data_IF_465939085781
#
_entry.id   IF_465939085781
#
_cell.length_a   1.000
_cell.length_b   1.000
_cell.length_c   1.000
_cell.angle_alpha   90.00
_cell.angle_beta   90.00
_cell.angle_gamma   90.00
#
_symmetry.space_group_name_H-M   'P 1'
#
loop_
_entity.id
_entity.type
_entity.pdbx_description
1 polymer ?
#
# COMPACT_ATOMS: atom_id res chain seq x y z
N UNK A 1 15.87 -15.97 64.47
CA UNK A 1 15.65 -14.22 63.83
C UNK A 1 16.28 -14.24 62.79
N UNK A 2 17.56 -14.39 61.90
CA UNK A 2 18.35 -14.23 61.04
C UNK A 2 17.92 -14.73 59.85
N UNK A 3 16.73 -15.72 59.44
CA UNK A 3 16.62 -15.94 58.51
C UNK A 3 15.17 -15.17 58.04
N UNK A 4 14.74 -14.42 58.73
CA UNK A 4 13.36 -13.29 58.40
C UNK A 4 14.10 -11.87 57.65
N UNK A 5 15.58 -11.80 58.18
CA UNK A 5 15.98 -10.65 57.87
C UNK A 5 16.58 -10.70 56.59
N UNK A 6 17.49 -12.19 56.47
CA UNK A 6 17.84 -12.41 54.93
C UNK A 6 16.49 -12.11 53.78
N UNK A 7 15.13 -12.34 54.10
CA UNK A 7 14.05 -12.59 53.39
C UNK A 7 13.96 -11.32 53.22
N UNK A 8 13.92 -10.52 54.14
CA UNK A 8 13.55 -9.04 53.77
C UNK A 8 14.23 -8.42 52.85
N UNK A 9 15.80 -8.79 53.31
CA UNK A 9 16.88 -7.85 52.34
C UNK A 9 17.12 -8.72 50.20
N UNK A 10 16.42 -9.47 50.54
CA UNK A 10 16.31 -9.99 49.25
C UNK A 10 14.52 -9.47 48.63
N UNK A 11 13.79 -9.23 49.63
CA UNK A 11 12.65 -8.58 48.60
C UNK A 11 13.21 -7.11 48.63
N UNK A 12 13.73 -6.76 49.32
CA UNK A 12 13.94 -5.13 48.66
C UNK A 12 15.12 -4.92 47.64
N UNK A 13 16.42 -6.23 47.34
CA UNK A 13 16.68 -5.89 46.11
C UNK A 13 15.92 -6.42 45.03
N UNK A 14 14.71 -7.61 45.52
CA UNK A 14 13.75 -7.34 44.02
C UNK A 14 13.41 -6.46 43.11
N UNK A 15 12.60 -5.48 44.86
CA UNK A 15 11.92 -4.48 44.84
C UNK A 15 12.83 -3.36 44.24
N UNK A 16 14.22 -3.24 44.54
CA UNK A 16 15.16 -2.66 43.47
C UNK A 16 15.58 -2.68 42.22
N UNK A 17 15.45 -3.86 41.44
CA UNK A 17 15.40 -4.09 40.05
C UNK A 17 13.97 -3.94 39.60
N UNK A 18 12.97 -4.08 40.16
CA UNK A 18 11.83 -3.61 38.87
C UNK A 18 11.65 -1.93 38.81
N UNK A 19 12.79 -1.31 39.36
CA UNK A 19 12.58 0.07 38.69
C UNK A 19 13.33 -0.01 37.58
N UNK A 20 13.16 -1.22 36.44
CA UNK A 20 13.78 -1.10 34.95
C UNK A 20 12.95 0.10 34.56
N UNK A 21 13.55 1.42 34.10
CA UNK A 21 13.20 2.32 33.61
C UNK A 21 12.14 2.17 32.89
N UNK A 22 10.70 2.52 32.91
CA UNK A 22 9.61 2.78 31.96
C UNK A 22 10.30 4.10 31.40
N UNK A 23 11.39 4.03 30.60
CA UNK A 23 11.14 5.05 29.82
C UNK A 23 9.96 5.54 28.75
N UNK A 24 9.36 6.30 29.40
CA UNK A 24 8.60 7.39 28.37
C UNK A 24 9.57 8.11 27.77
N UNK A 25 9.49 7.90 25.69
CA UNK A 25 10.31 8.62 25.22
C UNK A 25 10.06 9.86 25.25
N UNK A 26 11.14 10.53 25.04
CA UNK A 26 10.52 12.15 24.94
C UNK A 26 11.06 12.49 24.04
N UNK A 27 10.02 14.05 23.61
CA UNK A 27 10.14 14.47 22.71
C UNK A 27 11.13 14.66 21.93
N UNK A 28 12.53 15.52 22.99
CA UNK A 28 13.77 15.47 22.52
C UNK A 28 14.28 14.04 22.29
N UNK A 29 14.39 13.48 22.83
CA UNK A 29 15.17 11.66 22.62
C UNK A 29 14.65 11.83 21.20
N UNK A 30 13.68 11.58 20.87
CA UNK A 30 13.51 10.92 19.64
C UNK A 30 13.38 12.22 18.42
N UNK A 31 13.75 13.82 18.85
CA UNK A 31 14.35 13.97 18.04
C UNK A 31 15.51 14.35 17.66
N UNK A 32 16.29 13.77 18.73
CA UNK A 32 18.02 13.63 19.04
C UNK A 32 18.29 12.00 17.83
N UNK A 33 17.28 11.88 17.23
CA UNK A 33 17.48 10.40 16.57
C UNK A 33 16.92 10.26 15.70
N UNK A 34 17.35 11.14 14.57
CA UNK A 34 16.96 12.00 13.17
C UNK A 34 16.77 10.15 12.29
N UNK A 35 18.02 9.48 12.36
CA UNK A 35 18.45 8.01 11.75
C UNK A 35 17.22 6.91 12.35
N UNK A 36 16.57 7.34 13.04
CA UNK A 36 15.68 6.16 13.73
C UNK A 36 14.24 6.40 13.68
N UNK A 37 14.20 8.08 13.57
CA UNK A 37 12.55 7.86 13.88
C UNK A 37 12.56 9.27 13.02
N UNK A 38 11.10 9.39 11.75
CA UNK A 38 10.34 10.70 11.37
C UNK A 38 9.21 11.25 12.34
N UNK A 39 9.75 12.46 12.21
CA UNK A 39 8.33 13.48 13.04
C UNK A 39 8.23 14.97 13.02
N UNK A 40 7.01 14.76 13.06
CA UNK A 40 5.66 16.10 12.70
C UNK A 40 5.34 16.49 13.86
N UNK A 41 5.53 17.95 14.00
CA UNK A 41 4.76 18.66 14.91
C UNK A 41 3.99 19.82 14.63
N UNK A 42 2.83 19.62 15.17
CA UNK A 42 1.69 21.11 14.74
C UNK A 42 0.98 21.53 16.09
N UNK A 43 1.05 23.32 15.75
CA UNK A 43 0.30 23.92 16.83
C UNK A 43 -1.36 24.26 16.00
N UNK A 44 -2.34 24.73 17.10
CA UNK A 44 -3.42 24.45 16.63
C UNK A 44 -4.45 25.30 17.87
N UNK A 45 -5.36 26.02 17.08
CA UNK A 45 -6.75 26.59 18.33
C UNK A 45 -7.03 24.62 19.18
N UNK A 46 -7.48 24.01 18.55
CA UNK A 46 -7.79 22.72 18.88
C UNK A 46 -6.71 20.84 18.41
N UNK A 47 -6.59 20.23 19.67
CA UNK A 47 -6.06 19.17 19.63
C UNK A 47 -6.12 18.39 18.10
N UNK A 48 -7.17 18.21 17.61
CA UNK A 48 -7.30 17.89 15.97
C UNK A 48 -6.87 18.88 15.55
N UNK A 49 -6.57 20.11 15.18
CA UNK A 49 -6.12 21.10 14.24
C UNK A 49 -4.88 21.15 14.19
N UNK A 50 -3.88 20.75 15.47
CA UNK A 50 -2.81 20.61 15.82
C UNK A 50 -2.10 19.39 15.06
N UNK A 51 -2.76 18.16 15.43
CA UNK A 51 -2.76 16.80 15.25
C UNK A 51 -2.80 16.66 13.55
N UNK A 52 -3.29 17.34 12.86
CA UNK A 52 -3.90 17.41 11.60
C UNK A 52 -2.43 18.23 10.93
N UNK A 53 -1.66 19.26 11.93
CA UNK A 53 -0.65 19.76 11.20
C UNK A 53 0.22 18.74 11.58
N UNK A 54 0.58 17.82 12.81
CA UNK A 54 1.27 17.65 12.72
C UNK A 54 1.77 16.09 11.87
N UNK A 55 0.54 15.73 11.52
CA UNK A 55 0.49 14.50 10.36
C UNK A 55 0.68 15.18 9.06
N UNK A 56 0.43 16.36 8.78
CA UNK A 56 0.71 16.96 7.25
C UNK A 56 2.36 17.03 7.18
N UNK A 57 2.97 17.89 8.32
CA UNK A 57 4.16 17.94 8.53
C UNK A 57 5.06 16.60 8.45
N UNK A 58 4.34 15.36 8.99
CA UNK A 58 5.07 13.89 9.39
C UNK A 58 5.09 13.50 8.00
N UNK A 59 3.96 13.82 7.04
CA UNK A 59 3.54 12.92 5.29
C UNK A 59 4.39 13.93 4.63
N UNK A 60 4.96 15.04 4.55
CA UNK A 60 6.03 16.12 4.12
C UNK A 60 7.31 15.54 4.05
N UNK A 61 8.11 15.07 5.40
CA UNK A 61 9.30 14.82 6.14
C UNK A 61 9.30 13.35 5.13
N UNK A 62 8.89 12.47 5.05
CA UNK A 62 8.42 11.17 4.37
C UNK A 62 8.41 10.98 3.02
N UNK A 63 7.70 12.34 2.10
CA UNK A 63 7.60 12.50 0.93
C UNK A 63 9.28 12.96 -0.03
N UNK A 64 9.92 13.57 0.99
CA UNK A 64 11.41 14.49 0.94
C UNK A 64 12.18 13.26 0.83
N UNK A 65 12.18 12.13 1.76
CA UNK A 65 12.90 11.30 2.11
C UNK A 65 13.00 9.95 0.95
N UNK A 66 11.53 9.89 0.77
CA UNK A 66 10.98 9.00 -0.93
C UNK A 66 11.32 9.84 -1.59
N UNK A 67 10.87 11.36 -1.98
CA UNK A 67 11.58 11.91 -3.30
C UNK A 67 12.80 11.55 -3.50
N UNK A 68 13.63 11.73 -2.18
CA UNK A 68 15.63 11.46 -2.44
C UNK A 68 15.95 10.43 -2.50
N UNK A 69 15.48 9.41 -2.43
CA UNK A 69 15.47 7.79 -2.69
C UNK A 69 15.65 7.61 -4.45
N UNK A 70 13.92 8.42 -4.78
CA UNK A 70 13.55 8.20 -6.03
C UNK A 70 14.65 8.95 -6.98
N UNK A 71 15.15 10.55 -6.72
CA UNK A 71 15.94 11.13 -7.45
C UNK A 71 17.89 10.56 -7.52
N UNK A 72 17.50 9.86 -6.63
CA UNK A 72 19.20 9.00 -6.55
C UNK A 72 18.89 8.18 -7.54
N UNK A 73 17.97 7.38 -7.92
CA UNK A 73 17.87 6.23 -8.69
C UNK A 73 17.21 6.78 -9.99
N UNK A 74 16.64 7.70 -10.34
CA UNK A 74 16.55 8.29 -11.45
C UNK A 74 17.57 9.46 -11.84
N UNK A 75 18.63 8.82 -12.43
CA UNK A 75 19.67 9.56 -13.00
C UNK A 75 19.22 10.40 -14.89
N UNK A 76 18.14 9.96 -15.46
CA UNK A 76 17.81 10.01 -16.39
C UNK A 76 16.39 10.68 -16.75
N UNK A 77 16.22 11.92 -17.15
CA UNK A 77 15.35 12.27 -16.77
C UNK A 77 13.45 12.66 -17.30
N UNK A 78 13.06 12.76 -16.45
CA UNK A 78 10.87 12.57 -17.01
C UNK A 78 11.02 13.20 -15.79
N UNK A 79 10.47 14.46 -16.10
CA UNK A 79 10.34 15.37 -14.66
C UNK A 79 8.77 15.50 -14.54
N UNK A 80 7.76 15.61 -15.34
CA UNK A 80 6.24 15.67 -14.95
C UNK A 80 5.89 14.04 -14.53
N UNK A 81 6.69 12.52 -14.74
CA UNK A 81 6.02 11.51 -14.05
C UNK A 81 6.73 10.95 -13.55
N UNK A 82 7.84 12.16 -12.94
CA UNK A 82 8.36 11.68 -11.40
C UNK A 82 7.44 12.51 -10.45
N UNK A 83 7.23 13.65 -10.77
CA UNK A 83 6.56 14.69 -9.74
C UNK A 83 4.98 13.57 -9.35
N UNK A 84 4.35 13.21 -10.32
CA UNK A 84 3.16 12.41 -10.57
C UNK A 84 3.21 10.84 -9.70
N UNK A 85 4.74 10.41 -9.85
CA UNK A 85 5.37 9.01 -9.00
C UNK A 85 5.11 9.58 -7.46
N UNK A 86 5.86 10.83 -7.41
CA UNK A 86 5.81 10.54 -5.88
C UNK A 86 5.07 11.24 -4.97
N UNK A 87 3.47 12.32 -5.61
CA UNK A 87 2.80 12.47 -5.33
C UNK A 87 1.88 11.22 -4.91
N UNK A 88 1.80 10.38 -6.03
CA UNK A 88 0.94 8.92 -5.58
C UNK A 88 1.37 7.78 -4.46
N UNK A 89 2.98 8.22 -4.26
CA UNK A 89 3.62 7.27 -3.42
C UNK A 89 3.07 7.99 -2.07
N UNK A 90 3.03 9.62 -1.73
CA UNK A 90 2.72 10.20 -0.72
C UNK A 90 1.32 10.00 -0.30
N UNK A 91 0.46 10.37 -1.27
CA UNK A 91 -1.05 10.18 -0.70
C UNK A 91 -1.08 8.92 -0.78
N UNK A 92 -0.95 7.78 -0.92
CA UNK A 92 -0.83 6.51 -0.57
C UNK A 92 0.02 6.20 0.98
N UNK A 93 1.10 7.01 1.35
CA UNK A 93 1.59 6.90 2.70
C UNK A 93 0.62 7.74 4.04
N UNK A 94 -0.05 8.88 2.97
CA UNK A 94 -0.94 9.42 4.03
C UNK A 94 -1.76 8.43 4.92
N UNK A 95 -2.47 7.93 3.70
CA UNK A 95 -4.00 6.70 4.14
C UNK A 95 -3.31 5.81 4.92
N UNK A 96 -2.42 5.06 4.72
CA UNK A 96 -2.11 4.12 5.39
C UNK A 96 -0.82 3.85 6.95
N UNK A 97 -0.46 5.04 6.72
CA UNK A 97 0.66 5.32 8.00
C UNK A 97 -0.08 6.28 8.67
N UNK A 98 -1.10 7.10 8.59
CA UNK A 98 -2.39 7.59 9.57
C UNK A 98 -2.25 6.54 10.40
N UNK A 99 -2.40 5.31 10.49
CA UNK A 99 -3.51 4.49 11.56
C UNK A 99 -1.86 3.56 12.65
N UNK A 100 -0.57 4.19 11.65
CA UNK A 100 0.74 3.33 12.91
C UNK A 100 1.54 4.91 13.12
N UNK A 101 0.91 5.99 13.15
CA UNK A 101 1.45 6.73 13.94
C UNK A 101 1.53 6.89 15.25
N UNK A 102 2.49 6.94 16.04
CA UNK A 102 2.51 7.53 17.63
C UNK A 102 2.44 8.54 17.86
N UNK A 103 1.42 9.18 18.70
CA UNK A 103 1.03 10.75 18.96
C UNK A 103 1.24 10.82 20.29
N UNK A 104 2.03 12.15 20.88
CA UNK A 104 2.05 12.49 22.37
C UNK A 104 1.65 14.20 21.93
N UNK A 105 0.61 14.18 22.93
CA UNK A 105 -0.12 15.98 23.18
C UNK A 105 1.06 16.69 24.31
N UNK A 106 2.04 17.49 23.43
CA UNK A 106 2.74 18.18 24.46
C UNK A 106 2.15 19.39 24.80
N UNK A 107 1.02 19.59 24.25
CA UNK A 107 -0.12 21.22 24.84
C UNK A 107 -1.14 21.21 24.51
N UNK A 108 -1.58 21.00 25.71
CA UNK A 108 -3.39 21.40 26.04
C UNK A 108 -4.02 22.26 25.23
N UNK A 109 -5.12 22.56 25.10
CA UNK A 109 -6.11 23.59 24.18
C UNK A 109 -6.27 24.52 25.15
N UNK A 110 -6.12 26.01 25.01
CA UNK A 110 -6.74 26.20 23.85
C UNK A 110 -5.31 26.62 22.92
N UNK A 111 -3.95 26.53 23.46
CA UNK A 111 -3.09 26.32 22.25
C UNK A 111 -2.30 24.83 22.07
N UNK A 112 -3.06 23.99 21.69
CA UNK A 112 -2.63 22.78 21.23
C UNK A 112 -1.49 22.09 20.84
N UNK A 113 -0.89 21.82 21.01
CA UNK A 113 0.58 21.25 20.70
C UNK A 113 0.83 19.81 20.27
N UNK A 114 0.73 19.01 19.01
CA UNK A 114 0.66 17.67 19.12
C UNK A 114 1.87 17.23 17.97
N UNK A 115 2.66 16.47 18.92
CA UNK A 115 3.85 15.81 18.09
C UNK A 115 3.58 14.05 17.58
N UNK A 116 3.54 14.08 16.20
CA UNK A 116 3.42 12.59 15.66
C UNK A 116 4.77 12.12 15.24
N UNK A 117 5.81 10.66 15.57
CA UNK A 117 6.16 10.00 14.85
C UNK A 117 6.19 8.91 14.06
N UNK A 118 6.90 8.35 13.73
CA UNK A 118 7.51 6.84 13.35
C UNK A 118 8.66 6.50 13.44
N UNK A 119 8.72 5.32 13.73
CA UNK A 119 9.84 4.16 13.25
C UNK A 119 10.15 4.43 12.05
N UNK A 120 11.58 4.46 11.07
CA UNK A 120 11.77 4.02 10.07
C UNK A 120 11.96 2.79 9.41
N UNK A 121 11.64 2.06 10.65
CA UNK A 121 11.82 0.67 10.21
C UNK A 121 10.70 0.32 10.01
N UNK A 122 9.43 0.97 10.81
CA UNK A 122 8.51 0.64 10.59
C UNK A 122 7.82 0.89 9.18
N UNK A 123 7.80 2.39 8.36
CA UNK A 123 7.85 2.36 7.21
C UNK A 123 8.16 1.12 5.91
N UNK A 124 9.49 0.95 6.17
CA UNK A 124 10.10 -0.62 5.71
C UNK A 124 9.41 -1.70 5.30
N UNK A 125 8.79 -1.97 6.99
CA UNK A 125 7.67 -2.97 7.01
C UNK A 125 6.29 -2.61 6.20
N UNK A 126 5.73 -1.36 6.19
CA UNK A 126 4.68 -1.15 5.53
C UNK A 126 4.89 -1.18 4.00
N UNK A 127 6.17 -0.50 3.44
CA UNK A 127 6.81 -1.31 1.77
C UNK A 127 6.56 -2.61 1.87
N UNK A 128 7.66 -3.57 2.17
CA UNK A 128 7.43 -4.86 2.45
C UNK A 128 6.08 -5.97 2.12
N UNK A 129 5.41 -5.09 3.24
CA UNK A 129 3.79 -5.26 3.18
C UNK A 129 2.72 -5.66 1.70
N UNK A 130 3.59 -3.71 1.04
CA UNK A 130 2.66 -3.38 0.04
C UNK A 130 3.41 -4.37 -0.88
N UNK A 131 4.40 -4.78 -1.26
CA UNK A 131 5.18 -5.70 -2.56
C UNK A 131 4.94 -7.18 -1.94
N UNK A 132 4.79 -7.43 -0.64
CA UNK A 132 3.84 -8.88 -0.54
C UNK A 132 3.10 -9.24 -1.18
N UNK A 133 1.78 -7.58 -0.66
CA UNK A 133 0.68 -7.84 -1.16
C UNK A 133 0.30 -8.27 -2.44
N UNK A 134 0.95 -7.19 -3.50
CA UNK A 134 0.87 -7.07 -4.96
C UNK A 134 1.70 -8.03 -5.36
N UNK A 135 2.91 -9.02 -5.11
CA UNK A 135 2.75 -10.43 -5.49
C UNK A 135 1.80 -11.36 -5.09
N UNK A 136 1.31 -11.57 -4.08
CA UNK A 136 -0.22 -12.55 -3.81
C UNK A 136 -0.84 -11.97 -4.94
N UNK A 137 -1.67 -10.88 -5.45
CA UNK A 137 -2.14 -10.72 -6.16
C UNK A 137 -1.82 -10.97 -7.30
N UNK A 138 -0.79 -11.22 -7.56
CA UNK A 138 0.25 -11.65 -8.86
C UNK A 138 -0.24 -13.50 -9.00
N UNK A 139 0.17 -13.78 -7.51
CA UNK A 139 -0.44 -15.57 -7.69
C UNK A 139 -2.05 -15.39 -8.16
N UNK A 140 -2.69 -14.62 -7.53
CA UNK A 140 -4.01 -14.94 -7.92
C UNK A 140 -4.64 -14.75 -8.90
N UNK A 141 -3.69 -13.60 -9.61
CA UNK A 141 -4.25 -13.41 -10.88
C UNK A 141 -3.91 -14.62 -11.97
N UNK A 142 -2.80 -15.61 -11.53
CA UNK A 142 -2.42 -16.63 -12.48
C UNK A 142 -2.96 -17.59 -12.22
N UNK A 143 -3.54 -18.12 -11.14
CA UNK A 143 -4.74 -18.73 -10.49
C UNK A 143 -5.85 -18.43 -10.96
N UNK A 144 -6.55 -17.67 -10.96
CA UNK A 144 -7.61 -17.48 -11.78
C UNK A 144 -7.20 -17.14 -13.27
N UNK A 145 -6.45 -16.56 -13.81
CA UNK A 145 -6.14 -17.08 -15.30
C UNK A 145 -6.07 -18.34 -15.66
N UNK A 146 -5.67 -19.56 -14.83
CA UNK A 146 -5.31 -20.88 -15.30
C UNK A 146 -6.71 -21.80 -15.23
N UNK A 147 -7.82 -21.28 -14.00
CA UNK A 147 -9.35 -21.52 -13.80
C UNK A 147 -10.15 -21.05 -15.28
N UNK A 148 -9.70 -19.93 -16.02
CA UNK A 148 -10.40 -19.46 -17.38
C UNK A 148 -11.41 -18.45 -16.57
N UNK A 149 -10.84 -17.92 -15.21
CA UNK A 149 -11.61 -16.72 -14.75
C UNK A 149 -11.07 -15.37 -14.87
N UNK A 150 -11.26 -15.40 -16.34
CA UNK A 150 -10.44 -13.66 -16.82
C UNK A 150 -11.17 -12.26 -16.01
N UNK A 151 -12.02 -12.31 -15.93
CA UNK A 151 -12.69 -10.96 -14.75
C UNK A 151 -11.90 -11.20 -13.90
N UNK A 152 -11.10 -11.94 -13.12
CA UNK A 152 -11.06 -12.00 -11.84
C UNK A 152 -9.44 -11.94 -11.67
N UNK A 153 -8.33 -12.77 -12.86
CA UNK A 153 -7.51 -12.41 -13.11
C UNK A 153 -6.80 -11.10 -13.63
N UNK A 154 -7.97 -10.51 -14.31
CA UNK A 154 -7.47 -9.07 -14.63
C UNK A 154 -7.48 -8.04 -13.85
N UNK A 155 -8.75 -7.94 -12.50
CA UNK A 155 -8.61 -7.94 -11.47
C UNK A 155 -7.54 -7.75 -10.75
N UNK A 156 -7.21 -8.99 -10.39
CA UNK A 156 -6.06 -8.98 -9.51
C UNK A 156 -4.66 -8.46 -10.59
N UNK A 157 -4.59 -8.45 -11.21
CA UNK A 157 -3.39 -7.94 -11.95
C UNK A 157 -3.29 -6.35 -11.78
N UNK A 158 -4.87 -5.48 -12.00
CA UNK A 158 -4.85 -4.50 -11.97
C UNK A 158 -4.40 -3.61 -10.51
N UNK A 159 -4.66 -4.73 -9.24
CA UNK A 159 -4.87 -4.33 -8.30
C UNK A 159 -3.04 -4.31 -7.48
N UNK A 160 -2.75 -5.42 -8.14
CA UNK A 160 -1.15 -5.75 -8.38
C UNK A 160 -0.42 -4.36 -8.75
N UNK A 161 -0.58 -3.85 -10.03
CA UNK A 161 0.05 -3.12 -10.66
C UNK A 161 -0.14 -1.53 -10.20
N UNK A 162 -1.58 -1.38 -9.59
CA UNK A 162 -1.84 -0.21 -9.08
C UNK A 162 -0.97 -0.30 -7.49
N UNK A 163 -1.01 -1.25 -6.70
CA UNK A 163 -0.04 -1.39 -6.11
C UNK A 163 1.38 -1.16 -5.48
N UNK A 164 2.03 -1.15 -6.66
CA UNK A 164 3.01 -1.40 -7.24
C UNK A 164 3.55 0.35 -7.62
N UNK A 165 2.94 0.92 -8.40
CA UNK A 165 3.13 2.11 -8.68
C UNK A 165 3.18 3.34 -7.41
N UNK A 166 2.39 3.09 -6.55
CA UNK A 166 2.82 3.63 -5.59
C UNK A 166 4.01 3.05 -4.47
N UNK A 167 4.97 2.19 -5.00
CA UNK A 167 6.11 1.17 -4.31
C UNK A 167 7.34 2.56 -4.48
N UNK A 168 8.21 2.88 -3.46
CA UNK A 168 9.57 3.14 -4.01
C UNK A 168 10.41 2.60 -4.91
N UNK A 169 10.32 1.19 -5.01
CA UNK A 169 11.28 0.52 -5.61
C UNK A 169 10.17 -0.14 -6.98
N UNK A 170 8.90 0.61 -7.19
CA UNK A 170 8.38 -0.16 -8.43
C UNK A 170 9.21 -0.71 -9.42
N UNK A 171 10.35 0.08 -9.84
CA UNK A 171 11.62 -0.46 -11.15
C UNK A 171 12.26 -1.92 -10.72
N UNK A 172 12.02 -2.25 -9.50
CA UNK A 172 12.80 -3.24 -8.62
C UNK A 172 11.81 -4.43 -8.33
N UNK A 173 10.64 -4.66 -8.63
CA UNK A 173 10.10 -5.57 -7.87
C UNK A 173 9.66 -6.80 -8.87
N UNK A 174 10.19 -7.79 -8.57
CA UNK A 174 10.81 -8.84 -9.36
C UNK A 174 9.60 -10.02 -8.32
N UNK A 175 9.08 -10.56 -9.81
CA UNK A 175 7.92 -12.13 -9.42
C UNK A 175 8.72 -13.21 -9.96
N UNK A 176 9.39 -13.76 -9.07
CA UNK A 176 9.90 -15.13 -9.33
C UNK A 176 8.78 -16.42 -10.05
N UNK A 177 8.43 -16.88 -11.26
CA UNK A 177 7.65 -17.92 -11.30
C UNK A 177 8.43 -19.41 -11.37
N UNK A 178 8.13 -20.55 -10.65
CA UNK A 178 8.49 -21.84 -10.82
C UNK A 178 9.28 -22.01 -12.38
N UNK A 179 8.44 -21.61 -13.35
CA UNK A 179 8.64 -22.53 -14.37
C UNK A 179 9.58 -21.34 -16.14
N UNK A 180 9.44 -20.14 -15.78
CA UNK A 180 9.46 -18.76 -16.15
C UNK A 180 10.69 -18.23 -16.24
N UNK A 181 10.89 -18.03 -14.76
CA UNK A 181 12.26 -17.24 -14.45
C UNK A 181 11.68 -16.03 -13.64
N UNK A 182 12.48 -15.31 -13.61
CA UNK A 182 12.70 -13.75 -12.87
C UNK A 182 12.12 -12.86 -13.71
N UNK A 183 10.71 -12.08 -13.47
CA UNK A 183 10.01 -10.82 -14.22
C UNK A 183 10.32 -10.22 -13.56
N UNK A 184 10.47 -8.64 -13.95
CA UNK A 184 10.04 -7.40 -13.32
C UNK A 184 8.50 -7.08 -13.65
N UNK A 185 7.82 -6.69 -12.18
CA UNK A 185 6.18 -6.87 -12.01
C UNK A 185 5.90 -5.46 -13.23
N UNK A 186 6.81 -4.81 -13.31
CA UNK A 186 6.20 -3.09 -13.50
C UNK A 186 6.11 -3.34 -15.23
N UNK A 187 6.73 -4.40 -16.20
CA UNK A 187 7.02 -4.35 -17.10
C UNK A 187 5.92 -6.34 -17.32
N UNK A 188 6.26 -6.91 -16.25
CA UNK A 188 4.87 -8.38 -17.07
C UNK A 188 3.68 -8.00 -16.56
N UNK A 189 3.61 -7.33 -15.49
CA UNK A 189 1.89 -7.18 -15.35
C UNK A 189 0.49 -6.36 -16.46
N UNK A 190 1.31 -5.61 -17.00
CA UNK A 190 0.89 -5.18 -18.19
C UNK A 190 1.30 -5.77 -19.97
N UNK A 191 2.13 -6.71 -19.75
CA UNK A 191 2.21 -7.85 -20.39
C UNK A 191 1.38 -8.83 -20.94
N UNK A 192 0.76 -9.03 -19.32
CA UNK A 192 0.02 -10.24 -19.16
C UNK A 192 -1.18 -9.77 -19.21
N UNK A 193 -2.01 -8.98 -18.76
CA UNK A 193 -3.40 -8.10 -19.40
C UNK A 193 -3.43 -8.05 -20.51
N UNK A 194 -2.30 -7.41 -21.22
CA UNK A 194 -2.28 -7.50 -23.13
C UNK A 194 -2.32 -8.84 -23.62
N UNK A 195 -2.10 -9.67 -23.16
CA UNK A 195 -2.10 -10.90 -23.21
C UNK A 195 -3.33 -11.78 -23.29
N UNK A 196 -4.04 -11.51 -22.12
CA UNK A 196 -5.28 -11.73 -21.93
C UNK A 196 -6.47 -11.14 -22.91
N UNK A 197 -6.16 -9.78 -23.11
CA UNK A 197 -7.51 -9.06 -23.66
C UNK A 197 -6.98 -9.24 -25.58
N UNK A 198 -5.99 -9.64 -25.88
CA UNK A 198 -5.67 -10.31 -27.59
C UNK A 198 -5.85 -11.56 -27.81
N UNK A 199 -6.36 -12.08 -26.76
CA UNK A 199 -7.05 -13.61 -27.03
C UNK A 199 -8.47 -13.63 -26.68
N UNK A 200 -9.08 -13.08 -26.18
CA UNK A 200 -10.62 -12.57 -25.87
C UNK A 200 -10.86 -12.94 -27.00
N UNK A 201 -12.06 -13.74 -27.63
CA UNK A 201 -12.78 -13.61 -28.58
C UNK A 201 -14.35 -13.50 -28.49
N UNK A 202 -15.43 -12.34 -29.18
CA UNK A 202 -16.56 -12.07 -29.02
C UNK A 202 -17.12 -12.93 -30.18
N UNK A 203 -18.31 -13.60 -30.10
CA UNK A 203 -18.97 -14.11 -31.31
C UNK A 203 -20.45 -14.03 -30.94
N UNK A 204 -21.56 -13.80 -31.76
CA UNK A 204 -22.82 -14.24 -31.57
C UNK A 204 -23.01 -15.13 -31.65
N UNK A 205 -24.26 -16.37 -30.95
CA UNK A 205 -24.05 -17.36 -30.85
C UNK A 205 -25.36 -17.71 -31.37
N UNK A 206 -26.59 -17.00 -31.10
CA UNK A 206 -27.46 -17.04 -31.80
C UNK A 206 -28.32 -15.03 -31.66
N UNK A 207 -28.98 -15.09 -32.09
CA UNK A 207 -30.15 -14.15 -32.16
C UNK A 207 -31.50 -14.72 -31.92
N UNK A 208 -32.21 -13.72 -31.04
CA UNK A 208 -33.87 -13.85 -31.23
C UNK A 208 -34.65 -12.62 -31.40
N UNK A 209 -34.84 -12.64 -31.92
CA UNK A 209 -35.89 -11.75 -32.57
C UNK A 209 -37.50 -11.82 -32.23
N UNK A 210 -38.47 -10.85 -31.16
CA UNK A 210 -39.58 -11.10 -31.15
C UNK A 210 -40.55 -9.52 -31.61
N UNK A 211 -41.22 -9.27 -31.62
CA UNK A 211 -42.25 -8.23 -32.13
C UNK A 211 -41.04 -6.65 -31.85
N UNK A 212 -40.86 -6.66 -30.25
CA UNK A 212 -40.50 -5.47 -29.97
C UNK A 212 -38.92 -5.78 -29.04
N UNK A 213 -38.52 -6.76 -29.21
CA UNK A 213 -37.09 -7.05 -28.64
C UNK A 213 -36.20 -7.97 -29.44
N UNK A 214 -34.71 -7.46 -29.22
CA UNK A 214 -34.42 -8.36 -30.50
C UNK A 214 -32.86 -8.86 -29.00
N UNK A 215 -32.54 -10.37 -28.35
CA UNK A 215 -31.88 -10.29 -27.60
C UNK A 215 -30.11 -11.04 -28.38
N UNK A 216 -29.25 -10.85 -27.95
CA UNK A 216 -28.09 -11.48 -28.68
C UNK A 216 -27.69 -12.46 -27.78
N UNK A 217 -27.06 -13.56 -28.06
CA UNK A 217 -26.42 -14.92 -27.13
C UNK A 217 -25.16 -14.59 -27.69
N UNK A 218 -24.60 -13.80 -26.78
CA UNK A 218 -22.75 -13.70 -26.76
C UNK A 218 -22.11 -14.96 -26.33
N UNK A 219 -21.35 -16.17 -27.06
CA UNK A 219 -19.94 -16.78 -27.28
C UNK A 219 -18.92 -15.89 -26.54
N UNK A 220 -18.34 -16.23 -25.62
CA UNK A 220 -16.94 -15.33 -25.30
C UNK A 220 -16.10 -16.30 -24.68
N UNK A 221 -14.81 -16.71 -25.28
CA UNK A 221 -13.47 -17.28 -25.46
C UNK A 221 -12.71 -17.32 -25.24
N UNK A 222 -11.48 -17.85 -24.65
CA UNK A 222 -9.96 -17.23 -24.53
C UNK A 222 -9.46 -18.67 -25.23
N UNK A 223 -8.54 -18.39 -25.67
CA UNK A 223 -7.51 -19.47 -26.60
C UNK A 223 -8.61 -20.83 -26.82
N UNK A 224 -9.68 -20.62 -28.05
CA UNK A 224 -10.46 -21.73 -28.29
C UNK A 224 -11.49 -21.94 -26.70
N UNK A 225 -12.01 -22.19 -25.77
CA UNK A 225 -12.31 -22.22 -24.81
C UNK A 225 -12.86 -21.14 -23.96
N UNK A 226 -14.45 -21.52 -23.54
CA UNK A 226 -15.40 -20.43 -22.53
C UNK A 226 -14.81 -20.17 -21.55
N UNK A 227 -15.55 -19.00 -21.51
CA UNK A 227 -14.96 -18.26 -20.07
C UNK A 227 -15.98 -17.91 -19.06
N UNK A 228 -15.42 -18.25 -18.12
CA UNK A 228 -16.59 -18.88 -16.70
C UNK A 228 -17.08 -17.53 -16.11
N UNK A 229 -16.22 -16.19 -16.08
CA UNK A 229 -16.54 -15.05 -15.41
C UNK A 229 -15.68 -13.83 -16.24
N UNK A 230 -17.09 -13.44 -17.37
CA UNK A 230 -16.56 -12.39 -17.79
C UNK A 230 -17.58 -11.20 -17.74
N UNK A 231 -17.64 -9.98 -16.65
CA UNK A 231 -18.41 -8.91 -16.71
C UNK A 231 -18.02 -8.18 -18.44
N UNK A 232 -19.64 -7.34 -18.70
CA UNK A 232 -18.84 -6.91 -20.20
C UNK A 232 -19.94 -5.72 -19.92
N UNK A 233 -19.69 -4.49 -20.61
CA UNK A 233 -20.73 -3.32 -20.75
C UNK A 233 -20.30 -3.35 -22.42
N UNK A 234 -21.29 -2.63 -23.08
CA UNK A 234 -21.63 -2.27 -24.60
C UNK A 234 -21.83 -0.86 -24.81
N UNK A 235 -21.55 -0.20 -25.35
CA UNK A 235 -22.15 1.30 -25.56
C UNK A 235 -23.54 0.61 -26.55
N UNK A 236 -24.74 1.37 -25.85
CA UNK A 236 -25.78 1.67 -26.79
C UNK A 236 -26.06 2.51 -27.85
N UNK A 237 -25.21 3.40 -28.17
CA UNK A 237 -25.36 4.03 -28.64
C UNK A 237 -25.70 5.82 -27.93
N UNK A 238 -25.95 5.71 -26.85
CA UNK A 238 -26.55 6.81 -25.92
C UNK A 238 -25.74 6.89 -24.75
N UNK A 239 -26.00 5.54 -23.92
CA UNK A 239 -24.83 5.40 -22.67
C UNK A 239 -25.06 3.64 -22.47
N UNK A 240 -23.62 3.57 -21.87
CA UNK A 240 -23.25 2.32 -21.57
C UNK A 240 -24.37 0.82 -20.91
N UNK A 241 -24.72 0.02 -21.62
CA UNK A 241 -25.56 -1.15 -20.97
C UNK A 241 -24.44 -1.32 -19.14
N UNK A 242 -25.80 -1.48 -18.82
CA UNK A 242 -25.95 -1.57 -17.06
C UNK A 242 -25.09 -3.07 -17.12
#
# INVERSE_FOLDING_TARGET
>A
MKKKSILKAILLSISLFFYVSVQSQSVDEIKSQPKVYIWGQGSGVTLNEADNYALRFLIGQISTHVESKFRQRTEWGQGKKFEEKVEMVVNTYSSATLQQTERIVVQNEPDALVFRYIKRDDIAKVFEKRKNKAIEFVKAALNAKENLQLADALKYYYWAFNLLKSHPDFDEIYYTDKKAGKHLLAVWIPVQMNNIFSKITFSIKKINKSENEKSFVLGIKYKNKPVTNLDYSYWTGRDWSA
#
